data_IF_176977315542
#
_entry.id   IF_176977315542
#
_cell.length_a   1.000
_cell.length_b   1.000
_cell.length_c   1.000
_cell.angle_alpha   90.00
_cell.angle_beta   90.00
_cell.angle_gamma   90.00
#
_symmetry.space_group_name_H-M   'P 1'
#
loop_
_entity.id
_entity.type
_entity.pdbx_description
1 polymer ?
#
# COMPACT_ATOMS: atom_id res chain seq x y z
N UNK A 1 -16.66 75.55 7.98
CA UNK A 1 -16.27 74.97 9.91
C UNK A 1 -16.63 74.32 10.66
N UNK A 2 -15.04 73.67 10.67
CA UNK A 2 -15.33 71.98 11.36
C UNK A 2 -14.93 71.87 12.79
N UNK A 3 -15.75 70.81 13.38
CA UNK A 3 -15.82 70.79 14.86
C UNK A 3 -17.48 71.10 15.13
N UNK A 4 -18.26 70.10 15.73
CA UNK A 4 -17.65 69.30 16.95
C UNK A 4 -19.21 68.28 17.20
N UNK A 5 -18.73 66.77 16.38
CA UNK A 5 -19.47 65.91 16.84
C UNK A 5 -18.75 64.73 16.80
N UNK A 6 -17.82 64.17 17.56
CA UNK A 6 -16.91 63.01 16.97
C UNK A 6 -16.65 62.23 18.26
N UNK A 7 -17.87 62.12 18.99
CA UNK A 7 -17.58 61.16 20.18
C UNK A 7 -18.72 60.51 20.62
N UNK A 8 -19.07 59.64 19.92
CA UNK A 8 -19.64 58.31 20.65
C UNK A 8 -19.87 57.62 19.82
N UNK A 9 -19.56 56.78 18.96
CA UNK A 9 -19.45 55.43 18.38
C UNK A 9 -18.07 54.58 18.82
N UNK A 10 -17.51 54.61 19.58
CA UNK A 10 -16.63 53.68 20.13
C UNK A 10 -16.61 52.91 21.33
N UNK A 11 -17.74 52.40 21.60
CA UNK A 11 -18.23 51.57 22.54
C UNK A 11 -18.91 49.97 22.39
N UNK A 12 -19.14 49.88 21.44
CA UNK A 12 -20.01 48.39 21.27
C UNK A 12 -18.94 47.42 20.74
N UNK A 13 -17.89 47.79 20.34
CA UNK A 13 -16.78 46.97 19.17
C UNK A 13 -15.72 45.88 20.35
N UNK A 14 -16.22 45.79 21.83
CA UNK A 14 -15.37 45.14 22.22
C UNK A 14 -15.79 43.83 23.24
N UNK A 15 -17.11 43.62 23.65
CA UNK A 15 -17.45 42.51 24.59
C UNK A 15 -18.48 41.33 23.71
N UNK A 16 -17.88 40.54 22.92
CA UNK A 16 -19.06 39.95 22.13
C UNK A 16 -18.47 38.67 21.44
N UNK A 17 -17.77 37.90 22.04
CA UNK A 17 -17.50 36.54 21.81
C UNK A 17 -16.43 36.03 20.94
N UNK A 18 -15.07 36.02 21.15
CA UNK A 18 -14.61 34.84 20.32
C UNK A 18 -15.40 33.20 21.03
N UNK A 19 -16.06 33.07 20.09
CA UNK A 19 -16.66 31.63 19.59
C UNK A 19 -15.19 31.08 19.04
N UNK A 20 -14.58 30.54 19.85
CA UNK A 20 -13.52 29.65 19.29
C UNK A 20 -14.62 28.41 18.62
N UNK A 21 -14.92 28.45 17.21
CA UNK A 21 -14.90 27.32 16.85
C UNK A 21 -13.98 26.50 16.38
N UNK A 22 -14.11 25.93 17.70
CA UNK A 22 -13.29 24.25 17.05
C UNK A 22 -13.99 23.77 16.09
N UNK A 23 -13.64 23.80 14.86
CA UNK A 23 -13.62 22.93 13.82
C UNK A 23 -13.34 21.40 14.39
N UNK A 24 -14.38 20.83 13.97
CA UNK A 24 -13.54 19.19 14.23
C UNK A 24 -13.25 19.20 13.09
N UNK A 25 -11.40 18.64 13.39
CA UNK A 25 -10.35 18.08 12.81
C UNK A 25 -11.11 16.91 12.22
N UNK A 26 -11.66 16.27 11.19
CA UNK A 26 -11.93 15.45 10.80
C UNK A 26 -10.73 14.72 10.25
N UNK A 27 -10.53 13.77 11.49
CA UNK A 27 -9.78 12.59 11.32
C UNK A 27 -9.67 12.02 9.94
N UNK A 28 -9.41 12.27 9.33
CA UNK A 28 -9.08 11.05 7.97
C UNK A 28 -9.34 9.97 8.35
N UNK A 29 -10.02 8.95 8.64
CA UNK A 29 -10.06 7.51 8.95
C UNK A 29 -9.19 6.96 8.31
N UNK A 30 -7.89 7.09 8.73
CA UNK A 30 -7.13 5.88 8.33
C UNK A 30 -8.30 4.88 8.02
N UNK A 31 -8.37 4.34 6.45
CA UNK A 31 -8.62 3.09 5.83
C UNK A 31 -8.16 2.31 6.59
N UNK A 32 -9.09 1.17 6.93
CA UNK A 32 -8.72 0.31 7.45
C UNK A 32 -8.59 -0.64 6.32
N UNK A 33 -6.95 -0.45 5.57
CA UNK A 33 -7.83 -1.54 4.64
C UNK A 33 -7.71 -3.08 5.05
N UNK A 34 -8.93 -3.67 4.59
CA UNK A 34 -9.37 -4.95 5.71
C UNK A 34 -8.66 -5.96 4.51
N UNK A 35 -7.52 -6.31 5.12
CA UNK A 35 -6.63 -6.96 4.33
C UNK A 35 -7.15 -8.26 4.12
N UNK A 36 -7.43 -9.00 3.03
CA UNK A 36 -8.52 -9.27 1.94
C UNK A 36 -7.27 -10.75 1.71
N UNK A 37 -7.55 -12.06 2.12
CA UNK A 37 -6.56 -12.94 1.91
C UNK A 37 -6.58 -13.14 -0.07
N UNK A 38 -7.62 -12.38 -0.49
CA UNK A 38 -7.96 -12.51 -2.02
C UNK A 38 -6.48 -12.35 -2.53
N UNK A 39 -5.50 -11.20 -2.28
CA UNK A 39 -4.43 -10.70 -3.05
C UNK A 39 -3.32 -11.69 -2.93
N UNK A 40 -3.43 -12.54 -1.27
CA UNK A 40 -2.43 -13.57 -1.59
C UNK A 40 -2.60 -14.91 -2.92
N UNK A 41 -3.81 -15.13 -2.70
CA UNK A 41 -4.51 -16.16 -3.06
C UNK A 41 -4.60 -15.70 -4.81
N UNK A 42 -4.41 -14.83 -5.17
CA UNK A 42 -4.13 -13.88 -6.41
C UNK A 42 -3.06 -14.06 -7.35
N UNK A 43 -2.06 -13.84 -6.48
CA UNK A 43 -0.92 -13.84 -6.31
C UNK A 43 -0.27 -15.52 -6.63
N UNK A 44 -0.61 -16.31 -5.47
CA UNK A 44 -0.72 -17.95 -5.46
C UNK A 44 -0.87 -18.36 -7.18
N UNK A 45 -2.05 -18.31 -7.50
CA UNK A 45 -2.82 -18.59 -8.46
C UNK A 45 -2.10 -17.99 -9.90
N UNK A 46 -1.36 -17.11 -9.61
CA UNK A 46 -0.44 -16.72 -10.62
C UNK A 46 1.03 -16.81 -10.85
N UNK A 47 1.20 -17.43 -9.72
CA UNK A 47 2.68 -17.93 -9.67
C UNK A 47 2.64 -19.60 -10.16
N UNK A 48 1.13 -20.23 -9.79
CA UNK A 48 1.48 -21.47 -10.08
C UNK A 48 1.22 -21.73 -11.96
N UNK A 49 0.07 -20.48 -12.25
CA UNK A 49 0.38 -20.40 -13.76
C UNK A 49 1.03 -19.91 -14.95
N UNK A 50 2.57 -19.74 -14.12
CA UNK A 50 3.92 -19.40 -14.34
C UNK A 50 4.17 -20.90 -14.76
N UNK A 51 4.37 -21.52 -13.23
CA UNK A 51 5.29 -22.43 -13.05
C UNK A 51 4.28 -23.90 -14.09
N UNK A 52 3.51 -23.71 -14.56
CA UNK A 52 2.83 -24.59 -15.28
C UNK A 52 3.02 -23.77 -17.15
N UNK A 53 2.92 -22.84 -17.04
CA UNK A 53 3.51 -22.59 -18.43
C UNK A 53 4.79 -22.92 -18.47
N UNK A 54 5.89 -22.93 -18.14
CA UNK A 54 7.42 -23.29 -17.94
C UNK A 54 7.43 -24.62 -18.15
N UNK A 55 6.26 -25.34 -17.33
CA UNK A 55 6.58 -26.95 -17.45
C UNK A 55 5.86 -27.37 -19.20
N UNK A 56 5.20 -26.47 -19.37
CA UNK A 56 4.71 -26.91 -20.76
C UNK A 56 5.45 -26.69 -21.93
N UNK A 57 6.49 -25.42 -21.58
CA UNK A 57 7.48 -24.72 -22.79
C UNK A 57 8.73 -25.98 -22.71
N UNK A 58 8.93 -25.97 -21.61
CA UNK A 58 10.20 -26.64 -21.40
C UNK A 58 10.50 -28.22 -21.09
N UNK A 59 9.16 -28.53 -20.39
CA UNK A 59 9.36 -29.55 -19.32
C UNK A 59 9.69 -30.08 -17.82
N UNK A 60 8.77 -29.92 -16.90
CA UNK A 60 8.94 -29.87 -15.42
C UNK A 60 10.05 -30.64 -15.23
N UNK A 61 11.22 -30.35 -14.76
CA UNK A 61 12.23 -30.52 -13.84
C UNK A 61 13.61 -30.42 -14.88
N UNK A 62 13.46 -29.98 -16.20
CA UNK A 62 14.81 -29.78 -16.65
C UNK A 62 15.64 -28.46 -16.53
N UNK A 63 16.95 -28.22 -16.96
CA UNK A 63 17.61 -26.98 -16.50
C UNK A 63 16.90 -25.74 -16.88
N UNK A 64 16.42 -25.57 -18.11
CA UNK A 64 15.35 -24.47 -18.52
C UNK A 64 14.46 -24.63 -18.24
N UNK A 65 13.65 -25.22 -17.09
CA UNK A 65 12.50 -24.92 -16.53
C UNK A 65 12.64 -24.54 -15.02
N UNK A 66 14.05 -25.23 -14.88
CA UNK A 66 14.43 -24.76 -13.43
C UNK A 66 14.88 -23.18 -13.64
N UNK A 67 15.80 -22.86 -14.64
CA UNK A 67 16.14 -21.46 -14.67
C UNK A 67 14.99 -20.58 -14.71
N UNK A 68 14.41 -20.63 -15.75
CA UNK A 68 13.08 -19.91 -15.68
C UNK A 68 12.19 -19.88 -14.44
N UNK A 69 11.85 -20.61 -13.71
CA UNK A 69 11.26 -20.66 -12.05
C UNK A 69 12.45 -19.73 -11.45
N UNK A 70 13.23 -19.92 -11.19
CA UNK A 70 14.29 -19.38 -10.71
C UNK A 70 14.62 -17.69 -11.27
N UNK A 71 14.54 -17.14 -12.24
CA UNK A 71 14.10 -16.24 -12.65
C UNK A 71 13.18 -15.24 -12.31
N UNK A 72 12.28 -16.08 -11.98
CA UNK A 72 11.15 -15.33 -11.39
C UNK A 72 10.78 -15.14 -10.18
N UNK A 73 11.01 -16.29 -9.40
CA UNK A 73 11.61 -15.85 -8.00
C UNK A 73 12.36 -14.83 -7.50
N UNK A 74 13.99 -14.58 -8.21
CA UNK A 74 14.20 -13.59 -7.76
C UNK A 74 13.92 -11.97 -8.16
N UNK A 75 13.24 -12.04 -9.43
CA UNK A 75 12.44 -11.18 -9.70
C UNK A 75 10.82 -10.49 -8.65
N UNK A 76 10.48 -11.91 -8.30
CA UNK A 76 9.23 -11.38 -7.04
C UNK A 76 9.56 -11.21 -5.87
N UNK A 77 11.17 -11.36 -5.33
CA UNK A 77 11.70 -11.04 -4.03
C UNK A 77 12.17 -9.94 -4.31
N UNK A 78 12.71 -9.66 -5.54
CA UNK A 78 13.35 -8.18 -5.78
C UNK A 78 12.15 -7.09 -5.73
N UNK A 79 10.73 -7.50 -6.31
CA UNK A 79 9.05 -6.70 -6.22
C UNK A 79 9.10 -6.83 -4.72
N UNK A 80 9.48 -7.51 -3.65
CA UNK A 80 8.42 -7.14 -2.50
C UNK A 80 9.86 -6.29 -1.97
N UNK A 81 10.76 -5.84 -2.50
CA UNK A 81 11.42 -4.86 -1.46
C UNK A 81 10.64 -3.38 -1.36
N UNK A 82 10.30 -2.74 -2.47
CA UNK A 82 10.00 -1.83 -2.00
C UNK A 82 7.97 -1.51 -1.36
N UNK A 83 7.30 -2.44 -1.63
CA UNK A 83 6.53 -2.74 -0.90
C UNK A 83 6.57 -2.77 1.00
N UNK A 84 7.24 -3.71 1.12
CA UNK A 84 7.84 -4.24 2.37
C UNK A 84 8.58 -2.39 2.79
N UNK A 85 9.59 -1.79 2.58
CA UNK A 85 9.59 -0.63 2.83
C UNK A 85 8.58 0.63 2.88
N UNK A 86 7.94 0.29 2.18
CA UNK A 86 6.20 1.37 2.37
C UNK A 86 5.33 0.49 2.89
N UNK A 87 5.45 -0.50 3.78
CA UNK A 87 4.04 -1.33 4.60
C UNK A 87 2.73 -1.27 3.42
N UNK A 88 3.00 -1.33 2.47
CA UNK A 88 1.96 -1.97 1.35
C UNK A 88 1.83 -3.32 1.29
N UNK A 89 1.24 -3.56 2.18
CA UNK A 89 0.02 -5.12 2.84
C UNK A 89 -0.36 -5.68 1.53
N UNK A 90 -1.24 -5.66 0.60
CA UNK A 90 -1.65 -5.69 -1.09
C UNK A 90 -0.42 -6.02 -1.68
N UNK A 91 0.32 -5.61 -1.90
CA UNK A 91 1.85 -6.18 -2.99
C UNK A 91 2.62 -7.35 -1.99
N UNK A 92 2.41 -6.76 -0.84
CA UNK A 92 3.57 -8.00 -0.46
C UNK A 92 2.61 -9.26 -0.19
N UNK A 93 1.48 -9.17 0.23
CA UNK A 93 0.26 -10.63 0.04
C UNK A 93 0.48 -11.12 -1.51
N UNK A 94 0.14 -10.29 -2.43
CA UNK A 94 0.62 -11.00 -4.01
C UNK A 94 1.67 -11.47 -4.12
N UNK A 95 2.97 -10.63 -3.96
CA UNK A 95 4.16 -11.24 -4.65
C UNK A 95 4.36 -12.37 -3.39
N UNK A 96 4.00 -12.71 -1.85
CA UNK A 96 4.54 -14.10 -0.95
C UNK A 96 3.79 -14.88 -2.05
N UNK A 97 2.32 -14.80 -1.93
CA UNK A 97 1.49 -16.19 -2.73
C UNK A 97 2.17 -16.34 -4.18
N UNK A 98 2.87 -15.17 -4.78
CA UNK A 98 3.12 -16.13 -6.83
C UNK A 98 4.47 -16.62 -6.06
N UNK A 99 5.26 -15.99 -5.04
CA UNK A 99 6.41 -17.36 -4.92
C UNK A 99 5.94 -18.71 -4.41
N UNK A 100 4.72 -18.89 -3.58
CA UNK A 100 4.56 -19.62 -3.06
C UNK A 100 3.87 -20.35 -3.99
N UNK A 101 3.17 -19.61 -5.24
CA UNK A 101 2.78 -20.86 -6.50
C UNK A 101 3.73 -20.98 -7.26
N UNK A 102 5.13 -20.56 -7.49
CA UNK A 102 6.11 -21.34 -7.93
C UNK A 102 6.52 -22.07 -7.83
N UNK A 103 6.41 -22.41 -5.95
CA UNK A 103 6.42 -23.73 -5.51
C UNK A 103 8.13 -24.01 -5.40
N UNK A 104 8.92 -22.42 -4.87
CA UNK A 104 10.10 -22.41 -4.36
C UNK A 104 9.99 -21.63 -3.19
N UNK A 105 10.55 -22.38 -1.89
CA UNK A 105 10.65 -21.02 -0.72
C UNK A 105 11.31 -20.24 -0.57
N UNK A 106 10.96 -19.20 -0.21
CA UNK A 106 11.62 -18.02 0.36
C UNK A 106 13.11 -18.24 0.86
N UNK A 107 14.44 -18.65 0.51
CA UNK A 107 15.12 -19.50 0.80
C UNK A 107 15.42 -17.88 1.56
N UNK A 108 15.95 -18.44 3.10
CA UNK A 108 16.24 -17.45 4.22
C UNK A 108 17.56 -17.36 3.72
N UNK A 109 18.21 -16.08 2.95
CA UNK A 109 19.94 -16.16 2.97
C UNK A 109 19.91 -15.77 4.44
N UNK A 110 20.57 -16.62 5.33
CA UNK A 110 21.26 -16.44 5.98
C UNK A 110 23.38 -15.86 5.74
#
# INVERSE_FOLDING_TARGET
MKRVLCTLFLSVLLLGGLTVQATPTTFASSQTVTVTPGDYYSGLATGTGHKDYYASIYGAGTPAYTAAIDSDHYEAIRSLRYPTENYDQHEIDFWSGFIDGLGRPLEEEY
#
